data_IF_390421470453
#
_entry.id   IF_390421470453
#
_cell.length_a   1.000
_cell.length_b   1.000
_cell.length_c   1.000
_cell.angle_alpha   90.00
_cell.angle_beta   90.00
_cell.angle_gamma   90.00
#
_symmetry.space_group_name_H-M   'P 1'
#
loop_
_entity.id
_entity.type
_entity.pdbx_description
1 polymer ?
#
# COMPACT_ATOMS: atom_id res chain seq x y z
N UNK A 1 0.51 27.23 -3.17
CA UNK A 1 0.78 25.85 -3.18
C UNK A 1 1.59 24.66 -3.42
N UNK A 2 2.41 25.73 -4.43
CA UNK A 2 3.84 24.64 -4.74
C UNK A 2 5.10 25.14 -3.68
N UNK A 3 5.24 26.04 -3.03
CA UNK A 3 5.55 26.59 -2.24
C UNK A 3 5.97 26.11 -0.30
N UNK A 4 4.09 25.55 -0.35
CA UNK A 4 3.95 24.67 0.76
C UNK A 4 3.93 23.58 0.60
N UNK A 5 3.91 22.93 -0.32
CA UNK A 5 4.71 21.49 -0.65
C UNK A 5 5.89 21.57 -0.83
N UNK A 6 6.96 22.11 -1.12
CA UNK A 6 8.42 22.49 -0.97
C UNK A 6 8.67 22.52 0.84
N UNK A 7 7.78 23.67 1.27
CA UNK A 7 7.84 23.67 2.60
C UNK A 7 7.80 21.98 3.63
N UNK A 8 6.65 21.39 3.06
CA UNK A 8 6.97 20.03 3.77
C UNK A 8 7.39 19.42 3.26
N UNK A 9 8.42 19.05 2.14
CA UNK A 9 9.18 18.36 1.42
C UNK A 9 10.74 18.33 2.52
N UNK A 10 10.90 19.77 2.90
CA UNK A 10 11.93 20.23 3.69
C UNK A 10 12.15 19.61 5.46
N UNK A 11 10.14 19.63 6.10
CA UNK A 11 9.86 19.29 7.02
C UNK A 11 10.19 17.69 7.47
N UNK A 12 9.92 17.20 6.06
CA UNK A 12 10.02 15.86 5.73
C UNK A 12 11.51 15.09 6.38
N UNK A 13 12.50 16.17 5.64
CA UNK A 13 13.98 15.77 4.98
C UNK A 13 14.57 16.07 6.71
N UNK A 14 13.93 17.15 7.63
CA UNK A 14 14.51 17.64 8.77
C UNK A 14 14.56 16.85 9.74
N UNK A 15 12.75 16.17 9.98
CA UNK A 15 12.50 15.08 10.47
C UNK A 15 12.89 13.57 10.51
N UNK A 16 13.51 13.57 9.36
CA UNK A 16 14.18 12.09 9.18
C UNK A 16 15.58 12.25 9.39
N UNK A 17 16.11 13.87 9.17
CA UNK A 17 17.59 14.08 10.06
C UNK A 17 17.34 13.57 11.21
N UNK A 18 16.86 14.44 11.91
CA UNK A 18 16.64 14.29 13.64
C UNK A 18 16.11 13.14 14.13
N UNK A 19 15.53 12.25 13.17
CA UNK A 19 15.09 10.65 14.00
C UNK A 19 16.19 10.18 13.37
N UNK A 20 17.35 9.85 12.64
CA UNK A 20 18.40 9.14 12.23
C UNK A 20 19.40 9.67 13.77
N UNK A 21 19.46 10.74 14.53
CA UNK A 21 20.35 11.01 15.50
C UNK A 21 19.79 10.48 17.16
N UNK A 22 18.97 9.52 16.85
CA UNK A 22 18.17 8.66 17.94
C UNK A 22 19.10 7.52 17.85
N UNK A 23 19.52 6.92 18.90
CA UNK A 23 20.21 6.08 18.99
C UNK A 23 19.14 4.39 19.23
N UNK A 24 19.90 3.29 19.18
CA UNK A 24 18.93 2.27 19.37
C UNK A 24 18.20 2.00 20.87
N UNK A 25 17.00 1.69 21.08
CA UNK A 25 15.72 2.05 22.03
C UNK A 25 16.25 1.46 23.83
N UNK A 26 17.56 0.96 23.91
CA UNK A 26 17.87 0.94 24.83
C UNK A 26 18.93 1.46 25.44
N UNK A 27 19.33 2.92 24.50
CA UNK A 27 20.80 3.67 25.52
C UNK A 27 19.72 5.13 25.55
N UNK A 28 18.16 5.09 25.39
CA UNK A 28 17.85 6.55 25.17
C UNK A 28 16.74 6.61 26.74
N UNK A 29 17.62 8.29 27.15
CA UNK A 29 16.80 8.36 28.10
C UNK A 29 14.87 8.81 28.00
N UNK A 30 14.52 8.93 29.26
CA UNK A 30 12.72 8.98 29.08
C UNK A 30 12.44 10.36 28.42
N UNK A 31 12.98 11.25 28.29
CA UNK A 31 12.59 12.37 27.31
C UNK A 31 13.01 12.40 25.60
N UNK A 32 14.15 11.64 25.71
CA UNK A 32 14.74 11.14 24.61
C UNK A 32 13.42 9.81 23.50
N UNK A 33 12.90 9.07 24.06
CA UNK A 33 12.08 7.84 23.73
C UNK A 33 11.16 8.68 23.33
N UNK A 34 9.96 9.66 24.09
CA UNK A 34 9.14 10.69 23.73
C UNK A 34 9.20 11.50 22.17
N UNK A 35 10.65 12.28 22.48
CA UNK A 35 11.43 12.86 21.16
C UNK A 35 11.07 12.19 20.06
N UNK A 36 11.77 10.86 19.89
CA UNK A 36 11.79 9.69 18.88
C UNK A 36 10.46 9.58 18.57
N UNK A 37 9.52 9.23 19.69
CA UNK A 37 8.38 8.67 19.20
C UNK A 37 6.95 9.96 18.44
N UNK A 38 7.79 10.70 18.64
CA UNK A 38 6.93 12.08 18.19
C UNK A 38 7.53 12.25 17.00
N UNK A 39 8.86 11.96 16.80
CA UNK A 39 9.37 12.54 15.26
C UNK A 39 9.44 11.34 14.46
N UNK A 40 8.96 9.97 15.09
CA UNK A 40 8.46 8.56 14.26
C UNK A 40 7.22 9.07 13.64
N UNK A 41 5.67 9.51 14.63
CA UNK A 41 4.75 10.07 14.28
C UNK A 41 4.69 11.24 13.10
N UNK A 42 5.99 12.06 13.21
CA UNK A 42 5.90 13.33 12.26
C UNK A 42 6.28 12.55 10.74
N UNK A 43 7.23 11.34 10.85
CA UNK A 43 7.91 11.16 9.47
C UNK A 43 6.87 9.99 8.96
N UNK A 44 6.00 9.12 9.73
CA UNK A 44 4.48 8.77 8.96
C UNK A 44 3.53 9.61 8.53
N UNK A 45 3.23 10.79 9.02
CA UNK A 45 1.99 11.41 8.82
C UNK A 45 2.10 12.60 7.65
N UNK A 46 3.32 13.27 7.31
CA UNK A 46 4.05 14.48 6.60
C UNK A 46 4.08 14.09 4.64
N UNK A 47 4.70 12.16 4.62
CA UNK A 47 4.07 11.95 3.42
C UNK A 47 2.49 11.67 2.82
N UNK A 48 1.90 11.67 4.16
CA UNK A 48 0.31 11.49 3.90
C UNK A 48 -0.40 12.72 3.55
N UNK A 49 -0.12 13.29 4.15
CA UNK A 49 -0.59 15.48 3.77
C UNK A 49 0.62 15.80 2.44
N UNK A 50 1.91 15.28 2.23
CA UNK A 50 2.02 15.69 0.74
C UNK A 50 1.38 14.81 -0.62
N UNK A 51 1.45 13.36 -0.37
CA UNK A 51 0.39 12.79 -1.31
C UNK A 51 -0.85 13.03 -1.46
N UNK A 52 -1.48 14.44 -0.59
CA UNK A 52 -2.53 14.91 -0.79
C UNK A 52 -2.55 15.81 -0.85
N UNK A 53 -1.63 17.14 -0.83
CA UNK A 53 -1.41 18.11 -1.34
C UNK A 53 -0.93 18.19 -2.87
N UNK A 54 -0.61 16.83 -3.10
CA UNK A 54 0.01 16.73 -4.82
C UNK A 54 -1.38 16.14 -5.42
N UNK A 55 -2.00 15.40 -4.81
CA UNK A 55 -2.81 14.33 -5.77
C UNK A 55 -3.99 15.81 -5.36
N UNK A 56 -4.62 16.33 -4.68
CA UNK A 56 -6.14 16.92 -3.88
C UNK A 56 -7.09 15.78 -3.95
N UNK A 57 -6.28 14.31 -3.61
CA UNK A 57 -7.32 13.35 -3.33
C UNK A 57 -6.67 13.04 -2.10
N UNK A 58 -8.13 12.58 -0.99
CA UNK A 58 -7.69 11.77 0.08
C UNK A 58 -6.79 10.45 -0.07
N UNK A 59 -5.76 10.08 0.93
CA UNK A 59 -5.27 9.08 0.88
C UNK A 59 -5.60 8.08 1.74
N UNK A 60 -5.88 7.20 0.93
CA UNK A 60 -6.41 5.87 1.51
C UNK A 60 -7.78 5.68 0.94
N UNK A 61 -8.70 6.30 0.42
CA UNK A 61 -9.47 5.91 -0.42
C UNK A 61 -9.10 5.83 -1.89
N UNK A 62 -8.58 4.34 -1.69
CA UNK A 62 -8.75 4.04 -3.20
C UNK A 62 -9.99 3.86 -3.97
N UNK A 63 -10.36 4.85 -5.11
CA UNK A 63 -11.77 4.66 -6.20
C UNK A 63 -12.04 3.17 -5.92
N UNK A 64 -13.00 2.33 -4.82
CA UNK A 64 -13.58 0.81 -5.09
C UNK A 64 -13.57 0.63 -6.40
N UNK A 65 -12.77 -0.08 -7.38
CA UNK A 65 -13.56 -0.33 -8.46
C UNK A 65 -14.84 -0.88 -8.31
N UNK A 66 -15.95 -0.24 -8.83
CA UNK A 66 -17.50 -0.77 -8.68
C UNK A 66 -17.61 -1.61 -8.97
N UNK A 67 -18.65 -2.56 -8.15
CA UNK A 67 -18.54 -4.30 -8.71
C UNK A 67 -18.11 -4.15 -10.17
N UNK A 68 -17.69 -4.87 -10.42
CA UNK A 68 -17.10 -4.80 -12.51
C UNK A 68 -18.72 -5.63 -12.70
N UNK A 69 -18.97 -5.38 -13.30
CA UNK A 69 -20.02 -6.57 -14.15
C UNK A 69 -19.50 -7.54 -14.37
N UNK A 70 -19.72 -8.66 -14.12
CA UNK A 70 -18.95 -10.28 -13.93
C UNK A 70 -17.89 -10.64 -15.58
N UNK A 71 -18.47 -9.96 -17.07
CA UNK A 71 -17.99 -9.93 -17.87
C UNK A 71 -16.62 -9.24 -17.96
N UNK A 72 -16.49 -8.13 -16.88
CA UNK A 72 -15.31 -7.38 -17.13
C UNK A 72 -14.50 -7.85 -16.02
N UNK A 73 -15.08 -9.42 -15.15
CA UNK A 73 -13.94 -10.40 -14.36
C UNK A 73 -13.41 -11.30 -15.16
N UNK A 74 -14.29 -11.42 -16.39
CA UNK A 74 -14.01 -12.76 -17.20
C UNK A 74 -11.97 -12.45 -17.88
N UNK A 75 -11.20 -13.70 -17.79
CA UNK A 75 -10.45 -13.85 -18.15
C UNK A 75 -10.20 -14.36 -19.50
N UNK A 76 -9.63 -13.98 -20.77
CA UNK A 76 -10.34 -14.43 -21.89
C UNK A 76 -9.14 -15.61 -21.39
N UNK A 77 -9.69 -17.18 -21.44
CA UNK A 77 -9.34 -18.19 -21.73
C UNK A 77 -9.13 -18.90 -23.12
N UNK A 78 -7.99 -19.15 -23.45
CA UNK A 78 -7.42 -20.21 -25.11
C UNK A 78 -7.76 -21.39 -24.42
N UNK A 79 -9.01 -21.91 -25.28
CA UNK A 79 -9.45 -23.43 -25.36
C UNK A 79 -8.50 -24.53 -25.03
N UNK A 80 -7.20 -23.71 -25.81
CA UNK A 80 -5.95 -24.88 -25.71
C UNK A 80 -5.31 -25.39 -24.13
N UNK A 81 -5.57 -24.56 -23.15
CA UNK A 81 -5.08 -24.76 -22.40
C UNK A 81 -5.71 -25.81 -21.49
N UNK A 82 -7.00 -26.26 -21.55
CA UNK A 82 -7.60 -27.55 -21.06
C UNK A 82 -7.36 -28.90 -22.33
N UNK A 83 -5.96 -28.59 -22.68
CA UNK A 83 -5.65 -29.79 -23.57
C UNK A 83 -5.30 -30.74 -22.77
N UNK A 84 -5.92 -31.79 -22.19
CA UNK A 84 -5.45 -32.82 -21.00
C UNK A 84 -4.63 -33.51 -21.19
N UNK A 85 -3.81 -33.44 -22.65
CA UNK A 85 -2.41 -33.87 -22.59
C UNK A 85 -1.54 -33.32 -22.30
N UNK A 86 -1.39 -31.93 -21.51
CA UNK A 86 -0.53 -31.26 -21.02
C UNK A 86 -0.59 -30.46 -19.23
N UNK A 87 -1.47 -31.15 -18.87
CA UNK A 87 -2.37 -31.17 -17.41
C UNK A 87 -2.38 -32.90 -17.20
N UNK A 88 -0.74 -33.09 -16.45
CA UNK A 88 0.02 -34.24 -16.37
C UNK A 88 -1.18 -35.53 -14.75
N UNK A 89 -2.44 -34.72 -14.82
CA UNK A 89 -3.25 -35.47 -13.87
C UNK A 89 -5.06 -35.00 -14.90
N UNK A 90 -6.08 -35.86 -14.76
CA UNK A 90 -7.17 -36.16 -15.03
C UNK A 90 -8.12 -34.77 -14.12
N UNK A 91 -8.95 -33.77 -15.17
CA UNK A 91 -9.83 -32.95 -14.55
C UNK A 91 -10.49 -34.21 -13.42
N UNK A 92 -10.80 -33.95 -12.42
CA UNK A 92 -11.79 -34.73 -11.87
C UNK A 92 -12.89 -33.94 -11.84
N UNK A 93 -13.79 -34.14 -12.79
CA UNK A 93 -15.47 -33.32 -12.87
C UNK A 93 -16.21 -33.27 -12.15
N UNK A 94 -16.58 -32.98 -10.95
CA UNK A 94 -17.58 -32.93 -10.55
C UNK A 94 -18.33 -33.92 -10.70
N UNK A 95 -18.77 -35.04 -10.54
CA UNK A 95 -20.02 -35.57 -10.91
C UNK A 95 -21.01 -35.23 -10.82
N UNK A 96 -22.08 -35.41 -12.13
CA UNK A 96 -23.61 -34.41 -12.48
C UNK A 96 -24.29 -35.03 -11.06
N UNK A 97 -24.73 -34.29 -10.75
CA UNK A 97 -25.65 -34.59 -9.58
C UNK A 97 -26.85 -35.21 -10.10
N UNK A 98 -27.47 -36.13 -10.46
CA UNK A 98 -28.34 -36.79 -11.25
C UNK A 98 -29.36 -36.01 -10.98
N UNK A 99 -30.74 -35.03 -11.60
CA UNK A 99 -31.95 -34.94 -11.01
C UNK A 99 -32.62 -36.35 -10.81
#
# INVERSE_FOLDING_TARGET
MKDLIEEYQSSLKKTREANKGYFAEYERDGQQELDFGLLSSMERDLPFVLKWLTTGRQTGRYQGVERSADYQKEVPADPQWFDQEKLGHPLKLPASREL
#
